data_IF_600695685310
#
_entry.id   IF_600695685310
#
_cell.length_a   1.000
_cell.length_b   1.000
_cell.length_c   1.000
_cell.angle_alpha   90.00
_cell.angle_beta   90.00
_cell.angle_gamma   90.00
#
_symmetry.space_group_name_H-M   'P 1'
#
loop_
_entity.id
_entity.type
_entity.pdbx_description
1 polymer ?
#
# COMPACT_ATOMS: atom_id res chain seq x y z
N UNK A 1 -30.31 17.20 -0.57
CA UNK A 1 -29.30 16.71 -0.84
C UNK A 1 -28.88 15.49 -0.33
N UNK A 2 -29.26 14.58 -0.48
CA UNK A 2 -28.83 13.47 0.17
C UNK A 2 -26.99 13.38 0.87
N UNK A 3 -26.30 12.91 2.31
CA UNK A 3 -25.25 12.66 2.16
C UNK A 3 -24.12 11.77 1.24
N UNK A 4 -24.90 11.03 0.89
CA UNK A 4 -24.43 9.86 0.31
C UNK A 4 -24.07 10.21 -1.27
N UNK A 5 -24.64 11.57 -1.94
CA UNK A 5 -24.40 11.80 -3.16
C UNK A 5 -23.21 12.04 -2.95
N UNK A 6 -23.17 13.54 -2.15
CA UNK A 6 -21.81 14.27 -1.80
C UNK A 6 -20.16 13.51 -1.36
N UNK A 7 -20.65 12.69 -0.62
CA UNK A 7 -19.84 11.45 -0.37
C UNK A 7 -19.05 10.45 -1.63
N UNK A 8 -20.23 10.17 -2.69
CA UNK A 8 -19.53 9.56 -3.69
C UNK A 8 -18.87 10.65 -4.49
N UNK A 9 -19.41 12.18 -4.80
CA UNK A 9 -18.77 12.89 -5.30
C UNK A 9 -17.46 13.12 -5.56
N UNK A 10 -16.83 13.43 -3.91
CA UNK A 10 -15.83 13.32 -3.12
C UNK A 10 -14.97 12.35 -3.70
N UNK A 11 -15.61 11.89 -3.30
CA UNK A 11 -14.33 10.24 -3.40
C UNK A 11 -13.81 9.63 -4.80
N UNK A 12 -15.09 10.03 -5.87
CA UNK A 12 -15.13 9.74 -7.27
C UNK A 12 -14.62 10.35 -7.67
N UNK A 13 -14.63 12.18 -7.79
CA UNK A 13 -14.06 13.22 -8.47
C UNK A 13 -12.54 13.11 -8.41
N UNK A 14 -11.99 13.09 -6.83
CA UNK A 14 -10.88 12.97 -6.58
C UNK A 14 -10.10 11.84 -7.18
N UNK A 15 -10.55 10.98 -7.28
CA UNK A 15 -9.70 9.42 -7.82
C UNK A 15 -10.19 9.82 -9.22
N UNK A 16 -10.70 10.62 -9.92
CA UNK A 16 -10.88 10.44 -11.39
C UNK A 16 -9.92 11.81 -11.88
N UNK A 17 -10.10 12.79 -11.05
CA UNK A 17 -9.08 13.68 -11.28
C UNK A 17 -7.17 13.54 -11.28
N UNK A 18 -7.01 12.72 -10.42
CA UNK A 18 -5.64 11.81 -10.14
C UNK A 18 -5.31 10.46 -11.15
N UNK A 19 -6.49 10.10 -11.83
CA UNK A 19 -6.14 8.91 -12.83
C UNK A 19 -5.54 9.92 -13.73
N UNK A 20 -6.65 10.57 -14.50
CA UNK A 20 -6.29 11.41 -15.72
C UNK A 20 -4.98 12.38 -16.08
N UNK A 21 -4.74 12.61 -14.39
CA UNK A 21 -3.24 13.71 -13.88
C UNK A 21 -2.19 12.46 -14.21
N UNK A 22 -2.09 11.19 -13.77
CA UNK A 22 -1.19 10.28 -13.86
C UNK A 22 -0.48 10.17 -15.24
N UNK A 23 -1.65 10.31 -16.47
CA UNK A 23 -1.79 9.94 -17.90
C UNK A 23 -0.94 11.16 -18.68
N UNK A 24 -1.60 12.36 -18.07
CA UNK A 24 -2.39 14.06 -19.21
C UNK A 24 -1.62 14.65 -18.05
N UNK A 25 -0.23 15.80 -18.77
CA UNK A 25 0.21 16.81 -18.01
C UNK A 25 -0.69 17.75 -18.17
N UNK A 26 -1.62 18.55 -17.77
CA UNK A 26 -2.75 19.63 -17.67
C UNK A 26 -2.17 20.80 -17.31
N UNK A 27 -0.71 20.85 -16.60
CA UNK A 27 -0.67 22.46 -16.38
C UNK A 27 -1.15 22.89 -15.26
N UNK A 28 -1.15 23.59 -14.45
CA UNK A 28 -1.25 23.86 -13.06
C UNK A 28 -2.63 25.03 -13.23
N UNK A 29 -2.94 25.74 -14.81
CA UNK A 29 -3.78 26.78 -14.78
C UNK A 29 -5.02 26.03 -15.29
N UNK A 30 -4.96 24.58 -15.45
CA UNK A 30 -6.17 23.63 -15.73
C UNK A 30 -6.80 22.87 -14.23
N UNK A 31 -6.42 22.88 -13.33
CA UNK A 31 -7.02 22.50 -11.92
C UNK A 31 -7.60 23.81 -11.71
N UNK A 32 -6.57 25.10 -11.77
CA UNK A 32 -7.14 25.95 -11.17
C UNK A 32 -8.42 26.57 -12.19
N UNK A 33 -8.84 26.50 -13.32
CA UNK A 33 -9.60 26.63 -14.20
C UNK A 33 -10.92 25.62 -13.35
N UNK A 34 -10.81 24.59 -13.30
CA UNK A 34 -11.35 23.64 -12.65
C UNK A 34 -12.52 24.14 -11.30
N UNK A 35 -11.85 24.65 -10.14
CA UNK A 35 -12.08 24.93 -9.05
C UNK A 35 -12.36 26.13 -9.48
N UNK A 36 -12.52 27.06 -10.19
CA UNK A 36 -12.99 28.44 -10.46
C UNK A 36 -14.24 28.01 -10.84
N UNK A 37 -14.49 27.24 -11.90
CA UNK A 37 -15.77 26.73 -12.82
C UNK A 37 -16.26 26.20 -11.77
N UNK A 38 -15.73 24.61 -10.85
CA UNK A 38 -16.64 24.77 -9.68
C UNK A 38 -17.99 25.65 -8.17
N UNK A 39 -16.91 26.64 -8.34
CA UNK A 39 -17.28 27.52 -7.72
C UNK A 39 -18.50 28.46 -8.37
N UNK A 40 -18.04 28.87 -9.38
CA UNK A 40 -19.43 29.26 -10.71
C UNK A 40 -20.53 28.73 -10.47
N UNK A 41 -19.64 27.94 -10.60
CA UNK A 41 -21.73 26.32 -10.52
C UNK A 41 -22.57 26.51 -9.25
N UNK A 42 -21.30 26.35 -8.44
CA UNK A 42 -22.03 26.33 -6.76
C UNK A 42 -22.93 27.74 -6.49
N UNK A 43 -21.95 28.61 -7.14
CA UNK A 43 -22.56 30.15 -6.57
C UNK A 43 -24.28 30.32 -7.74
N UNK A 44 -23.90 29.85 -8.90
CA UNK A 44 -25.33 29.36 -9.76
C UNK A 44 -26.28 28.97 -9.18
N UNK A 45 -25.86 27.85 -8.86
CA UNK A 45 -26.82 26.79 -7.89
C UNK A 45 -27.69 27.27 -6.89
N UNK A 46 -27.15 28.05 -5.89
CA UNK A 46 -27.42 28.74 -4.73
C UNK A 46 -28.41 30.16 -5.82
N UNK A 47 -28.33 30.61 -6.60
CA UNK A 47 -29.50 31.74 -6.73
C UNK A 47 -30.47 30.72 -7.47
N UNK A 48 -30.33 29.53 -8.38
CA UNK A 48 -31.21 28.92 -8.96
C UNK A 48 -32.43 27.46 -7.90
N UNK A 49 -31.90 27.69 -7.05
CA UNK A 49 -32.22 26.82 -5.56
C UNK A 49 -32.17 25.36 -6.30
N UNK A 50 -31.00 24.89 -7.26
CA UNK A 50 -30.97 23.57 -7.93
C UNK A 50 -30.21 22.93 -7.91
N UNK A 51 -30.43 21.79 -6.75
CA UNK A 51 -29.18 20.98 -5.57
C UNK A 51 -28.83 19.81 -6.66
N UNK A 52 -29.16 20.02 -8.04
CA UNK A 52 -28.37 18.60 -8.52
C UNK A 52 -26.92 19.51 -8.75
N UNK A 53 -27.19 20.47 -9.29
CA UNK A 53 -26.19 21.30 -9.73
C UNK A 53 -25.02 21.64 -8.54
N UNK A 54 -25.29 21.16 -7.02
CA UNK A 54 -24.33 21.36 -6.49
C UNK A 54 -23.69 19.86 -6.31
N UNK A 55 -24.35 18.85 -6.45
CA UNK A 55 -23.28 17.60 -6.70
C UNK A 55 -22.38 17.88 -7.81
N UNK A 56 -22.84 18.22 -8.49
CA UNK A 56 -21.71 18.25 -10.23
C UNK A 56 -20.73 19.40 -9.72
N UNK A 57 -21.13 20.56 -8.56
CA UNK A 57 -20.33 21.42 -8.52
C UNK A 57 -19.24 20.72 -7.74
N UNK A 58 -19.52 19.77 -6.55
CA UNK A 58 -18.80 19.08 -5.41
C UNK A 58 -17.80 18.37 -6.32
N UNK A 59 -18.46 17.57 -7.60
CA UNK A 59 -17.80 16.31 -8.62
C UNK A 59 -16.85 17.18 -9.29
N UNK A 60 -16.82 18.40 -9.48
CA UNK A 60 -15.68 19.38 -10.55
C UNK A 60 -14.77 19.69 -9.38
N UNK A 61 -15.20 20.54 -8.38
CA UNK A 61 -13.87 21.19 -7.53
C UNK A 61 -12.90 19.49 -6.91
N UNK A 62 -13.57 18.44 -6.69
CA UNK A 62 -13.09 17.28 -6.12
C UNK A 62 -11.83 16.60 -7.09
N UNK A 63 -12.35 16.55 -8.93
CA UNK A 63 -11.36 16.56 -9.83
C UNK A 63 -10.41 17.64 -9.48
N UNK A 64 -10.56 18.70 -9.99
CA UNK A 64 -9.37 20.06 -9.60
C UNK A 64 -8.99 19.44 -8.55
N UNK A 65 -9.67 19.65 -7.46
CA UNK A 65 -8.28 19.44 -6.19
C UNK A 65 -7.40 17.88 -6.30
N UNK A 66 -7.98 17.02 -7.01
CA UNK A 66 -6.95 15.55 -7.03
C UNK A 66 -5.97 15.71 -8.04
N UNK A 67 -6.01 16.34 -9.31
CA UNK A 67 -5.42 16.93 -10.40
C UNK A 67 -4.33 18.04 -9.61
N UNK A 68 -4.78 19.00 -8.59
CA UNK A 68 -3.73 20.02 -7.93
C UNK A 68 -3.16 19.05 -6.69
N UNK A 69 -3.85 18.43 -6.29
CA UNK A 69 -3.07 17.55 -5.02
C UNK A 69 -2.12 16.58 -5.76
N UNK A 70 -2.07 15.81 -6.70
CA UNK A 70 -1.12 15.18 -7.85
C UNK A 70 0.22 15.84 -7.91
N UNK A 71 -0.09 17.27 -8.51
CA UNK A 71 0.99 18.20 -8.86
C UNK A 71 1.91 18.64 -7.83
N UNK A 72 1.35 18.60 -6.63
CA UNK A 72 2.08 19.29 -5.57
C UNK A 72 2.85 18.21 -4.73
N UNK A 73 2.42 16.88 -4.94
CA UNK A 73 2.90 15.85 -4.32
C UNK A 73 4.18 15.30 -5.29
N UNK A 74 3.48 15.48 -6.32
CA UNK A 74 5.22 14.78 -7.45
C UNK A 74 5.59 15.61 -7.21
N UNK A 75 6.41 16.95 -6.62
CA UNK A 75 7.56 17.82 -6.95
C UNK A 75 8.27 17.92 -5.73
N UNK A 76 7.61 16.91 -4.66
CA UNK A 76 8.40 16.33 -3.49
C UNK A 76 9.60 15.62 -3.80
N UNK A 77 10.61 16.31 -4.06
CA UNK A 77 11.99 15.39 -3.77
C UNK A 77 13.00 15.04 -4.73
N UNK A 78 12.60 16.20 -5.59
CA UNK A 78 14.23 16.92 -7.20
C UNK A 78 14.64 17.27 -6.42
N UNK A 79 16.00 17.34 -6.13
CA UNK A 79 17.12 17.51 -5.78
C UNK A 79 17.96 17.85 -7.36
N UNK A 80 18.17 19.30 -7.86
CA UNK A 80 18.91 19.45 -9.12
C UNK A 80 20.50 19.18 -9.14
N UNK A 81 20.94 18.83 -7.33
CA UNK A 81 22.59 18.58 -7.00
C UNK A 81 22.74 16.87 -7.64
N UNK A 82 21.54 16.76 -7.30
CA UNK A 82 21.60 14.51 -7.45
C UNK A 82 21.04 13.89 -9.00
N UNK A 83 20.70 15.47 -9.42
CA UNK A 83 20.51 15.29 -11.56
C UNK A 83 21.31 15.83 -12.03
N UNK A 84 22.87 16.59 -11.41
CA UNK A 84 23.70 16.56 -12.16
C UNK A 84 24.76 15.58 -12.07
N UNK A 85 24.45 14.97 -11.00
CA UNK A 85 25.51 13.39 -10.52
C UNK A 85 25.05 12.19 -11.42
N UNK A 86 24.23 11.96 -11.97
CA UNK A 86 23.79 10.87 -12.84
C UNK A 86 24.90 10.44 -13.57
N UNK A 87 25.06 8.93 -13.61
CA UNK A 87 26.36 8.44 -14.34
C UNK A 87 27.46 9.14 -14.09
N UNK A 88 27.62 9.33 -12.55
CA UNK A 88 29.12 9.93 -11.55
C UNK A 88 29.38 8.74 -10.64
N UNK A 89 30.33 8.40 -10.66
CA UNK A 89 30.42 7.87 -9.04
C UNK A 89 30.34 8.87 -8.25
N UNK A 90 29.13 8.70 -7.46
CA UNK A 90 29.23 9.49 -6.01
C UNK A 90 29.51 9.26 -4.75
N UNK A 91 29.76 9.73 -3.82
CA UNK A 91 30.04 9.00 -2.02
C UNK A 91 28.72 10.04 -1.55
N UNK A 92 27.66 9.32 -1.15
CA UNK A 92 26.62 9.89 -0.03
C UNK A 92 26.39 9.36 1.11
N UNK A 93 26.07 10.06 1.97
CA UNK A 93 25.63 9.24 2.89
C UNK A 93 23.99 9.32 3.64
N UNK A 94 23.70 8.24 3.93
CA UNK A 94 22.21 8.31 4.86
C UNK A 94 21.93 7.25 5.58
N UNK A 95 20.47 7.11 5.54
CA UNK A 95 20.14 6.08 6.53
C UNK A 95 19.18 4.88 5.76
N UNK A 96 19.18 3.43 5.90
CA UNK A 96 18.58 2.46 5.61
C UNK A 96 16.85 2.84 6.08
N UNK A 97 16.09 3.38 5.69
CA UNK A 97 15.14 4.24 5.85
C UNK A 97 13.59 2.39 6.34
N UNK A 98 13.86 1.75 5.27
CA UNK A 98 12.85 0.45 5.22
C UNK A 98 13.45 -0.77 5.59
N UNK A 99 12.93 -2.01 5.77
CA UNK A 99 13.51 -3.15 5.87
C UNK A 99 14.09 -3.49 4.86
N UNK A 100 15.19 -4.25 4.67
CA UNK A 100 16.17 -5.10 3.60
C UNK A 100 15.12 -6.00 2.81
N UNK A 101 15.03 -5.87 2.04
CA UNK A 101 14.44 -6.95 0.89
C UNK A 101 15.55 -7.37 0.16
N UNK A 102 15.76 -8.74 1.23
CA UNK A 102 16.68 -9.91 1.21
C UNK A 102 16.23 -10.94 0.00
N UNK A 103 16.80 -10.70 -1.22
CA UNK A 103 16.87 -12.25 -1.66
C UNK A 103 17.44 -12.95 -1.98
N UNK A 104 17.80 -13.96 -2.77
CA UNK A 104 19.21 -15.23 -2.94
C UNK A 104 19.82 -14.70 -3.11
N UNK A 105 20.44 -13.93 -4.03
CA UNK A 105 21.25 -13.50 -3.91
C UNK A 105 22.18 -12.27 -3.43
N UNK A 106 21.29 -11.20 -3.65
CA UNK A 106 21.05 -10.07 -3.42
C UNK A 106 20.14 -9.32 -2.46
N UNK A 107 20.34 -7.93 -1.95
CA UNK A 107 19.78 -7.19 -1.06
C UNK A 107 19.51 -6.18 -1.38
N UNK A 108 18.11 -5.67 -1.29
CA UNK A 108 17.71 -4.07 -1.74
C UNK A 108 17.76 -3.38 -0.80
N UNK A 109 18.24 -2.33 -0.79
CA UNK A 109 18.15 -1.29 0.49
C UNK A 109 17.81 -0.05 -0.11
N UNK A 110 16.73 0.30 1.05
CA UNK A 110 15.73 1.68 0.34
C UNK A 110 16.87 2.30 1.39
N UNK A 111 17.16 3.55 0.28
CA UNK A 111 18.27 4.58 1.68
C UNK A 111 17.71 6.23 1.65
N UNK A 112 17.17 6.54 2.44
CA UNK A 112 16.76 7.75 2.89
C UNK A 112 18.45 8.59 2.72
N UNK A 113 18.46 9.89 1.93
CA UNK A 113 20.08 10.62 1.91
C UNK A 113 19.89 11.81 3.10
N UNK A 114 20.75 12.13 3.51
CA UNK A 114 21.32 13.08 4.42
C UNK A 114 21.09 14.72 3.71
N UNK A 115 21.69 14.71 2.46
CA UNK A 115 21.30 16.01 2.08
C UNK A 115 20.43 16.36 0.69
N UNK A 116 19.46 15.28 0.75
CA UNK A 116 18.08 15.49 -0.26
C UNK A 116 16.67 14.79 0.45
N UNK A 117 15.47 15.58 -0.48
CA UNK A 117 14.53 14.79 0.05
C UNK A 117 13.97 13.80 -0.69
N UNK A 118 15.07 12.89 -1.41
CA UNK A 118 14.65 11.71 -2.54
C UNK A 118 15.64 10.51 -1.48
N UNK A 119 14.80 9.12 -1.88
CA UNK A 119 15.32 8.13 -1.73
C UNK A 119 16.31 7.64 -2.56
N UNK A 120 17.23 6.68 -2.37
CA UNK A 120 18.23 5.63 -3.31
C UNK A 120 17.58 4.18 -3.20
N UNK A 121 17.41 3.36 -3.92
CA UNK A 121 17.59 2.19 -3.65
C UNK A 121 18.99 1.88 -4.38
N UNK A 122 19.25 0.77 -3.44
CA UNK A 122 21.12 0.50 -3.54
C UNK A 122 20.75 -1.15 -3.85
N UNK A 123 21.12 -1.73 -4.57
CA UNK A 123 21.28 -3.32 -4.91
C UNK A 123 22.89 -3.50 -4.30
N UNK A 124 22.56 -4.54 -3.42
CA UNK A 124 24.00 -5.09 -2.85
C UNK A 124 24.07 -6.19 -2.55
N UNK A 125 25.21 -7.19 -2.22
CA UNK A 125 25.69 -8.37 -1.98
C UNK A 125 24.73 -8.96 -0.42
N UNK A 126 24.34 -10.11 -0.85
CA UNK A 126 23.52 -10.56 0.51
C UNK A 126 24.16 -10.13 1.98
N UNK A 127 25.83 -10.46 2.08
CA UNK A 127 26.62 -10.06 2.75
C UNK A 127 27.31 -9.19 2.69
N UNK A 128 27.93 -8.12 3.65
CA UNK A 128 27.68 -7.68 4.96
C UNK A 128 25.80 -7.95 5.45
N UNK A 129 25.43 -8.10 5.80
CA UNK A 129 23.94 -7.87 6.26
C UNK A 129 23.69 -6.77 6.85
N UNK A 130 22.69 -5.82 6.42
CA UNK A 130 22.33 -4.48 6.52
C UNK A 130 21.05 -4.25 7.35
N UNK A 131 20.73 -3.00 8.39
CA UNK A 131 19.78 -3.51 9.86
C UNK A 131 18.64 -1.98 9.42
N UNK A 132 17.20 -2.03 9.28
CA UNK A 132 16.62 -0.31 9.21
C UNK A 132 17.45 0.38 10.38
N UNK A 133 17.78 1.58 9.53
CA UNK A 133 18.46 2.28 10.75
C UNK A 133 19.70 2.36 10.55
N UNK A 134 20.26 1.57 10.07
CA UNK A 134 21.51 1.84 9.65
C UNK A 134 22.35 3.15 8.99
N UNK A 135 22.93 3.42 9.45
CA UNK A 135 23.46 5.11 8.69
C UNK A 135 24.99 4.48 7.85
N UNK A 136 24.51 4.95 6.59
CA UNK A 136 26.00 4.33 5.66
C UNK A 136 26.40 4.95 4.90
N UNK A 137 27.84 4.97 4.36
CA UNK A 137 28.42 6.12 3.81
C UNK A 137 28.39 5.01 1.93
N UNK A 138 27.75 5.23 0.87
CA UNK A 138 27.57 4.78 -0.43
C UNK A 138 28.64 5.42 -1.52
N UNK A 139 29.21 4.57 -1.82
CA UNK A 139 29.95 5.23 -2.84
C UNK A 139 29.29 3.87 -4.56
N UNK A 140 29.28 4.34 -5.24
CA UNK A 140 28.93 3.94 -6.55
C UNK A 140 28.56 4.65 -7.78
N UNK A 141 28.12 3.93 -8.73
CA UNK A 141 27.59 4.71 -9.96
C UNK A 141 25.93 4.93 -9.06
N UNK A 142 25.81 6.30 -9.61
CA UNK A 142 24.19 6.97 -9.68
C UNK A 142 23.86 6.60 -10.97
N UNK A 143 22.24 6.25 -10.78
CA UNK A 143 21.26 6.08 -11.65
C UNK A 143 20.14 6.27 -11.84
N UNK A 144 19.88 6.50 -13.17
CA UNK A 144 17.97 6.68 -13.00
C UNK A 144 17.26 5.21 -13.72
N UNK A 145 16.40 4.63 -12.74
CA UNK A 145 15.51 3.74 -12.99
C UNK A 145 15.33 3.55 -14.44
N UNK A 146 15.43 2.72 -15.12
CA UNK A 146 14.65 2.31 -16.40
C UNK A 146 13.67 1.36 -16.58
N UNK A 147 12.67 1.57 -17.22
CA UNK A 147 11.50 1.08 -17.45
C UNK A 147 12.33 -0.76 -18.69
N UNK A 148 11.83 -1.37 -18.40
CA UNK A 148 12.21 -3.10 -18.82
C UNK A 148 10.53 -3.68 -19.17
N UNK A 149 10.77 -4.65 -20.73
CA UNK A 149 10.04 -5.17 -20.91
C UNK A 149 10.43 -6.73 -20.30
N UNK A 150 9.02 -7.13 -19.56
CA UNK A 150 9.12 -8.58 -19.52
C UNK A 150 9.12 -9.66 -20.41
N UNK A 151 10.17 -10.29 -20.87
CA UNK A 151 10.72 -11.32 -21.38
C UNK A 151 9.36 -12.23 -21.68
N UNK A 152 8.74 -12.36 -20.69
CA UNK A 152 7.77 -14.12 -21.13
C UNK A 152 5.97 -13.04 -21.56
N UNK A 153 5.99 -11.79 -21.70
CA UNK A 153 4.55 -11.52 -22.57
C UNK A 153 4.72 -10.43 -22.69
N UNK A 154 5.74 -10.05 -22.88
CA UNK A 154 6.47 -8.25 -23.95
C UNK A 154 5.72 -7.40 -23.42
N UNK A 155 5.31 -7.34 -22.19
CA UNK A 155 4.77 -5.93 -22.05
C UNK A 155 5.43 -4.71 -20.69
N UNK A 156 5.51 -3.81 -21.01
CA UNK A 156 6.33 -2.85 -20.71
C UNK A 156 6.17 -2.53 -19.24
N UNK A 157 6.85 -2.72 -18.16
CA UNK A 157 6.52 -2.02 -17.08
C UNK A 157 7.25 -1.18 -16.38
N UNK A 158 6.27 -0.09 -16.17
CA UNK A 158 6.45 1.26 -15.69
C UNK A 158 7.68 1.05 -14.06
N UNK A 159 8.61 0.95 -13.98
CA UNK A 159 9.40 0.62 -12.98
C UNK A 159 9.77 1.91 -12.27
N UNK A 160 10.24 2.88 -13.23
CA UNK A 160 10.25 4.17 -12.95
C UNK A 160 8.96 5.23 -12.13
N UNK A 161 7.86 4.75 -12.70
CA UNK A 161 6.30 5.28 -11.67
C UNK A 161 6.21 4.52 -10.62
N UNK A 162 6.85 2.77 -10.34
CA UNK A 162 6.84 2.35 -9.80
C UNK A 162 7.72 2.09 -8.53
N UNK A 163 8.76 3.01 -8.66
CA UNK A 163 9.64 3.27 -7.66
C UNK A 163 9.45 4.64 -7.15
N UNK A 164 8.61 5.30 -7.67
CA UNK A 164 8.52 6.61 -7.53
C UNK A 164 7.76 6.77 -6.56
N UNK A 165 6.54 6.36 -6.74
CA UNK A 165 5.85 5.80 -5.93
C UNK A 165 5.92 5.74 -3.93
N UNK A 166 7.51 4.96 -3.93
CA UNK A 166 7.84 4.80 -2.60
C UNK A 166 8.98 5.92 -2.04
N UNK A 167 9.06 7.48 -3.15
CA UNK A 167 9.84 8.17 -3.37
C UNK A 167 11.36 7.87 -3.86
N UNK A 168 12.07 6.63 -4.20
CA UNK A 168 12.70 6.25 -5.25
C UNK A 168 12.98 7.07 -6.36
N UNK A 169 13.83 7.86 -6.41
CA UNK A 169 14.14 8.52 -7.88
C UNK A 169 15.49 7.43 -8.71
N UNK A 170 16.43 7.04 -7.62
CA UNK A 170 17.41 6.75 -8.36
C UNK A 170 17.83 5.23 -7.68
N UNK A 171 18.44 5.04 -8.55
CA UNK A 171 19.20 3.18 -8.31
C UNK A 171 20.82 3.35 -8.44
N UNK A 172 21.56 2.21 -7.15
CA UNK A 172 22.95 2.35 -7.36
C UNK A 172 23.00 0.78 -7.85
N UNK A 173 23.81 0.07 -8.02
CA UNK A 173 24.13 -1.31 -8.00
C UNK A 173 25.36 -1.46 -8.13
N UNK A 174 25.53 -2.81 -7.00
CA UNK A 174 26.68 -2.71 -6.06
C UNK A 174 27.58 -1.93 -5.61
N UNK A 175 26.98 -0.78 -4.88
CA UNK A 175 27.98 0.13 -4.47
C UNK A 175 28.80 -0.61 -3.01
N UNK A 176 30.01 0.35 -3.24
CA UNK A 176 30.55 0.25 -1.94
C UNK A 176 29.95 0.64 -0.66
N UNK A 177 29.69 -0.22 0.38
CA UNK A 177 28.96 0.52 1.41
C UNK A 177 30.30 0.57 2.60
N UNK A 178 30.39 1.54 3.32
CA UNK A 178 30.49 1.43 4.84
C UNK A 178 29.84 1.95 5.88
N UNK A 179 29.70 1.29 6.98
CA UNK A 179 28.01 1.42 7.82
C UNK A 179 29.72 2.33 8.62
N UNK A 180 28.49 3.46 9.36
CA UNK A 180 29.01 4.92 10.13
C UNK A 180 28.96 4.71 11.66
N UNK A 181 27.41 4.28 12.09
CA UNK A 181 26.43 3.94 13.23
C UNK A 181 24.99 3.08 12.64
N UNK A 182 25.35 2.36 13.79
CA UNK A 182 23.73 1.51 13.76
C UNK A 182 23.03 2.18 14.61
N UNK A 183 21.63 1.99 14.51
CA UNK A 183 20.46 2.33 15.04
C UNK A 183 20.15 3.87 15.18
N UNK A 184 20.57 4.58 13.78
CA UNK A 184 19.85 5.59 13.74
C UNK A 184 18.49 6.16 13.46
N UNK A 185 17.76 5.10 12.75
CA UNK A 185 16.17 5.27 12.44
C UNK A 185 15.39 5.34 13.60
N UNK A 186 14.19 5.23 13.69
CA UNK A 186 12.97 5.36 14.79
C UNK A 186 13.32 4.18 15.34
N UNK A 187 12.98 4.68 16.28
CA UNK A 187 13.12 3.54 18.05
C UNK A 187 11.86 2.76 17.74
N UNK A 188 10.37 2.84 17.32
CA UNK A 188 9.52 2.09 17.44
C UNK A 188 9.94 1.38 16.03
N UNK A 189 9.42 1.73 15.28
CA UNK A 189 9.95 1.24 13.80
C UNK A 189 10.87 0.08 13.94
N UNK A 190 11.82 0.51 14.45
CA UNK A 190 13.52 -0.52 14.84
C UNK A 190 12.88 -1.38 15.89
N UNK A 191 11.75 -1.39 17.13
CA UNK A 191 11.59 -2.08 17.95
C UNK A 191 10.73 -3.22 17.16
N UNK A 192 9.71 -2.52 16.41
CA UNK A 192 9.00 -3.64 16.07
C UNK A 192 9.77 -4.67 15.03
N UNK A 193 10.64 -4.44 14.08
CA UNK A 193 11.44 -5.49 13.49
C UNK A 193 12.00 -6.10 13.72
N UNK A 194 12.89 -5.46 15.20
CA UNK A 194 13.61 -6.65 16.31
C UNK A 194 12.63 -7.82 16.53
N UNK A 195 11.34 -7.12 17.02
CA UNK A 195 10.36 -8.51 17.69
C UNK A 195 9.98 -9.20 16.58
N UNK A 196 9.81 -8.65 15.12
CA UNK A 196 9.40 -9.84 13.69
C UNK A 196 10.72 -10.48 13.88
N UNK A 197 11.75 -9.77 13.89
CA UNK A 197 13.10 -11.10 13.51
C UNK A 197 13.13 -11.73 14.49
N UNK A 198 13.25 -11.19 15.86
CA UNK A 198 13.33 -12.58 16.49
C UNK A 198 11.65 -13.80 16.85
N UNK A 199 11.18 -13.21 16.35
CA UNK A 199 9.77 -14.16 16.00
C UNK A 199 10.66 -15.40 14.86
N UNK A 200 11.15 -14.64 13.58
CA UNK A 200 11.06 -15.22 12.40
C UNK A 200 12.26 -16.30 12.97
N UNK A 201 13.74 -16.02 13.71
CA UNK A 201 14.67 -16.73 14.25
C UNK A 201 13.86 -17.87 14.98
N UNK A 202 13.56 -17.72 16.31
CA UNK A 202 13.04 -18.59 17.09
C UNK A 202 11.84 -20.10 16.37
N UNK A 203 10.97 -18.94 15.29
CA UNK A 203 10.25 -20.06 14.66
C UNK A 203 11.35 -20.78 13.87
N UNK A 204 12.67 -20.69 13.52
CA UNK A 204 12.96 -20.83 12.26
C UNK A 204 13.95 -21.97 13.04
N UNK A 205 14.15 -22.00 14.31
CA UNK A 205 14.69 -22.94 15.41
C UNK A 205 14.37 -24.28 15.15
N UNK A 206 12.80 -24.07 15.70
CA UNK A 206 12.16 -24.96 16.14
C UNK A 206 10.99 -25.21 15.40
N UNK A 207 10.63 -24.34 13.61
CA UNK A 207 9.82 -25.25 12.99
C UNK A 207 10.83 -25.83 11.53
N UNK A 208 10.81 -26.53 11.29
CA UNK A 208 11.98 -27.20 9.75
C UNK A 208 11.08 -26.50 8.92
N UNK A 209 11.89 -26.46 7.72
CA UNK A 209 11.14 -25.37 6.36
C UNK A 209 10.74 -26.53 6.00
N UNK A 210 9.62 -26.97 5.00
CA UNK A 210 9.21 -25.10 4.69
C UNK A 210 7.74 -24.70 6.10
N UNK A 211 7.45 -25.14 6.62
CA UNK A 211 6.43 -24.65 7.82
C UNK A 211 6.96 -23.42 8.56
N UNK A 212 8.31 -23.37 8.59
CA UNK A 212 8.56 -21.97 9.01
C UNK A 212 8.40 -21.06 8.21
N UNK A 213 8.85 -21.03 7.03
CA UNK A 213 8.16 -19.97 6.00
C UNK A 213 7.14 -19.47 5.84
N UNK A 214 6.02 -20.77 5.86
CA UNK A 214 5.01 -20.81 6.11
C UNK A 214 3.99 -20.13 7.17
N UNK A 215 4.42 -20.06 8.13
CA UNK A 215 4.33 -19.65 9.60
C UNK A 215 4.69 -18.39 9.43
N UNK A 216 5.90 -17.79 9.30
CA UNK A 216 6.22 -16.61 8.98
C UNK A 216 5.70 -16.06 7.83
N UNK A 217 5.25 -16.25 6.79
CA UNK A 217 4.20 -15.28 5.71
C UNK A 217 3.02 -14.94 6.50
N UNK A 218 2.56 -16.34 7.13
CA UNK A 218 1.00 -16.25 7.40
C UNK A 218 1.16 -15.33 8.74
N UNK A 219 1.80 -15.09 9.38
CA UNK A 219 1.85 -14.20 10.68
C UNK A 219 2.83 -13.08 10.48
N UNK A 220 3.45 -12.75 9.83
CA UNK A 220 4.39 -11.33 10.04
C UNK A 220 4.55 -11.11 8.86
N UNK A 221 4.70 -11.56 7.55
CA UNK A 221 4.97 -11.27 6.22
C UNK A 221 6.06 -11.17 5.59
N UNK A 222 6.54 -12.75 6.27
CA UNK A 222 8.30 -12.60 5.81
C UNK A 222 8.10 -13.10 4.75
N UNK A 223 8.84 -12.72 3.83
CA UNK A 223 8.85 -13.46 2.82
C UNK A 223 9.47 -14.60 2.39
N UNK A 224 9.04 -15.22 2.74
CA UNK A 224 9.25 -16.66 1.67
C UNK A 224 10.61 -16.30 1.08
N UNK A 225 11.50 -17.40 0.80
CA UNK A 225 12.36 -16.91 -0.23
C UNK A 225 11.42 -17.48 -1.53
N UNK A 226 12.34 -17.11 -2.44
CA UNK A 226 11.57 -17.02 -3.85
C UNK A 226 10.91 -18.36 -4.55
N UNK A 227 11.86 -19.37 -4.41
CA UNK A 227 11.84 -20.90 -4.37
C UNK A 227 11.09 -21.24 -3.93
N UNK A 228 10.59 -21.02 -2.50
CA UNK A 228 9.34 -21.42 -1.98
C UNK A 228 8.13 -20.25 -2.25
N UNK A 229 7.64 -19.48 -2.37
CA UNK A 229 7.02 -18.41 -3.11
C UNK A 229 6.52 -19.12 -4.56
N UNK A 230 7.44 -19.61 -5.41
CA UNK A 230 7.38 -20.42 -6.84
C UNK A 230 6.65 -21.69 -6.48
N UNK A 231 7.31 -22.23 -5.48
CA UNK A 231 6.02 -23.74 -4.94
C UNK A 231 4.82 -23.38 -4.76
N UNK A 232 4.51 -22.47 -3.57
CA UNK A 232 3.56 -22.34 -3.54
C UNK A 232 2.48 -21.61 -4.50
N UNK A 233 3.29 -21.24 -4.99
CA UNK A 233 2.13 -20.66 -6.56
C UNK A 233 2.45 -21.67 -7.27
N UNK A 234 3.05 -22.55 -7.39
CA UNK A 234 2.93 -23.93 -8.25
C UNK A 234 1.41 -24.66 -7.74
N UNK A 235 1.44 -24.89 -6.28
CA UNK A 235 0.18 -25.92 -5.61
C UNK A 235 -0.63 -24.51 -5.34
N UNK A 236 -1.15 -23.15 -6.06
CA UNK A 236 -1.89 -22.67 -5.85
C UNK A 236 -2.34 -22.28 -4.49
N UNK A 237 -1.70 -22.61 -3.55
CA UNK A 237 -1.58 -21.73 -1.97
C UNK A 237 -1.31 -20.60 -1.90
N UNK A 238 -0.27 -19.92 -2.32
CA UNK A 238 -0.16 -18.80 -2.32
C UNK A 238 -0.80 -17.29 -1.86
N UNK A 239 -2.10 -17.49 -2.19
CA UNK A 239 -2.75 -16.75 -1.62
C UNK A 239 -3.02 -16.89 -0.05
N UNK A 240 -2.71 -17.99 0.35
CA UNK A 240 -3.02 -18.10 1.47
C UNK A 240 -1.62 -17.58 2.45
N UNK A 241 -0.57 -17.72 1.63
CA UNK A 241 0.77 -17.11 2.53
C UNK A 241 0.92 -15.95 2.58
N UNK A 242 0.44 -15.38 0.95
CA UNK A 242 0.44 -13.91 1.25
C UNK A 242 -0.77 -13.38 2.15
N UNK A 243 -0.08 -12.21 3.81
CA UNK A 243 -0.67 -11.43 4.54
C UNK A 243 -1.87 -11.08 4.05
N UNK A 244 -2.99 -11.26 4.80
CA UNK A 244 -4.61 -11.29 3.72
C UNK A 244 -5.08 -9.99 5.40
N UNK A 245 -6.23 -9.32 4.90
CA UNK A 245 -6.82 -8.83 5.57
C UNK A 245 -7.48 -9.28 6.94
N UNK A 246 -7.43 -11.02 7.06
CA UNK A 246 -7.99 -11.91 7.71
C UNK A 246 -6.89 -11.65 8.57
N UNK A 247 -6.14 -11.91 8.50
CA UNK A 247 -4.68 -11.93 9.45
C UNK A 247 -4.30 -10.56 10.57
N UNK A 248 -4.62 -9.70 9.46
CA UNK A 248 -4.84 -7.95 11.01
C UNK A 248 -6.45 -8.20 11.89
N UNK A 249 -7.27 -9.06 11.47
CA UNK A 249 -8.50 -9.24 12.21
C UNK A 249 -7.89 -10.13 13.47
N UNK A 250 -7.38 -11.03 13.26
CA UNK A 250 -7.10 -11.89 13.95
C UNK A 250 -5.78 -11.35 15.38
N UNK A 251 -5.25 -10.41 14.57
CA UNK A 251 -4.31 -9.75 15.63
C UNK A 251 -5.18 -8.53 16.52
N UNK A 252 -5.85 -8.18 16.00
CA UNK A 252 -7.01 -6.58 16.43
C UNK A 252 -7.91 -7.39 17.62
N UNK A 253 -8.25 -8.88 17.27
CA UNK A 253 -9.29 -9.24 17.95
C UNK A 253 -8.76 -10.61 19.54
N UNK A 254 -7.46 -10.81 19.18
CA UNK A 254 -6.46 -11.28 20.12
C UNK A 254 -6.13 -10.26 21.26
N UNK A 255 -5.76 -9.35 20.52
CA UNK A 255 -5.39 -7.75 21.41
C UNK A 255 -6.75 -7.43 22.08
N UNK A 256 -7.49 -6.87 21.48
CA UNK A 256 -9.15 -6.80 22.21
C UNK A 256 -9.35 -7.65 23.38
N UNK A 257 -9.15 -8.93 23.02
CA UNK A 257 -9.39 -10.01 23.78
C UNK A 257 -8.48 -10.32 25.63
N UNK A 258 -7.13 -10.31 25.04
CA UNK A 258 -6.04 -9.76 25.82
C UNK A 258 -6.55 -8.51 26.94
N UNK A 259 -6.92 -7.26 26.72
CA UNK A 259 -7.44 -6.49 27.03
C UNK A 259 -8.80 -6.67 27.67
N UNK A 260 -9.00 -7.45 27.57
CA UNK A 260 -10.86 -7.69 27.95
C UNK A 260 -11.28 -7.00 29.63
N UNK A 261 -9.95 -6.90 30.15
CA UNK A 261 -10.33 -6.43 31.72
C UNK A 261 -10.15 -5.07 32.06
N UNK A 262 -10.19 -4.33 30.83
CA UNK A 262 -9.92 -3.06 30.31
C UNK A 262 -11.20 -2.46 30.39
N UNK A 263 -11.37 -0.97 30.44
CA UNK A 263 -13.13 -0.01 29.89
C UNK A 263 -13.04 -0.04 28.42
N UNK A 264 -14.29 0.01 27.81
CA UNK A 264 -14.47 -0.59 26.89
C UNK A 264 -13.50 0.58 25.85
N UNK A 265 -13.70 1.53 25.85
CA UNK A 265 -12.90 2.93 25.25
C UNK A 265 -11.70 2.40 24.92
N UNK A 266 -10.41 1.78 26.36
CA UNK A 266 -9.31 1.42 26.03
C UNK A 266 -9.07 0.49 25.55
N UNK A 267 -9.78 -0.68 25.50
CA UNK A 267 -9.59 -1.80 24.93
C UNK A 267 -9.65 -1.78 23.58
N UNK A 268 -10.71 -0.88 23.02
CA UNK A 268 -11.00 -0.35 21.97
C UNK A 268 -9.74 0.07 20.86
N UNK A 269 -9.22 1.13 21.72
CA UNK A 269 -8.43 2.04 21.54
C UNK A 269 -6.86 1.11 21.31
N UNK A 270 -6.43 0.15 22.33
CA UNK A 270 -5.45 -0.68 22.94
C UNK A 270 -5.94 -1.36 21.20
N UNK A 271 -6.99 -1.95 20.49
CA UNK A 271 -7.04 -2.63 19.71
C UNK A 271 -6.31 -2.06 18.13
N UNK A 272 -7.25 -0.46 18.06
CA UNK A 272 -6.42 0.42 17.02
C UNK A 272 -4.67 0.80 16.97
N UNK A 273 -4.18 0.87 18.28
CA UNK A 273 -2.93 1.28 18.00
C UNK A 273 -2.43 -0.56 17.44
N UNK A 274 -2.78 -1.47 17.92
CA UNK A 274 -2.05 -2.60 17.88
C UNK A 274 -1.82 -2.97 16.39
N UNK A 275 -2.92 -2.67 15.35
CA UNK A 275 -3.04 -2.95 13.93
C UNK A 275 -2.35 -1.78 13.81
N UNK A 276 -2.24 -0.89 13.91
CA UNK A 276 -1.65 0.32 13.53
C UNK A 276 0.25 -0.63 13.57
N UNK A 277 0.99 -0.72 15.01
CA UNK A 277 1.76 -1.28 14.97
C UNK A 277 2.02 -2.13 14.38
N UNK A 278 1.13 -3.18 13.84
CA UNK A 278 1.43 -4.48 12.87
C UNK A 278 1.57 -3.92 11.92
N UNK A 279 0.76 -2.76 11.41
CA UNK A 279 0.98 -2.71 10.02
C UNK A 279 2.21 -2.13 9.98
N UNK A 280 2.64 -1.46 10.72
CA UNK A 280 4.17 -1.13 10.30
C UNK A 280 5.45 -1.63 10.69
N UNK A 281 5.09 -3.08 11.43
CA UNK A 281 5.63 -4.11 11.38
C UNK A 281 5.81 -5.05 10.69
N UNK A 282 4.91 -4.97 9.37
CA UNK A 282 5.10 -5.98 8.24
C UNK A 282 5.25 -5.09 6.83
N UNK A 283 6.05 -3.98 7.25
CA UNK A 283 6.20 -2.86 5.87
C UNK A 283 5.18 -2.20 5.16
N UNK A 284 4.02 -2.34 5.75
CA UNK A 284 2.79 -1.30 5.46
C UNK A 284 2.55 -1.61 3.53
N UNK A 285 2.53 -2.38 2.96
CA UNK A 285 2.24 -2.96 1.89
C UNK A 285 0.79 -2.37 1.36
N UNK A 286 0.23 -1.96 0.50
CA UNK A 286 -1.05 -1.00 0.15
C UNK A 286 -1.56 -2.40 0.45
N UNK A 287 -1.63 -3.73 0.09
CA UNK A 287 -3.13 -4.47 1.21
C UNK A 287 -3.00 -4.70 2.72
N UNK A 288 -2.12 -4.25 3.34
CA UNK A 288 -1.70 -4.25 4.50
C UNK A 288 -2.60 -2.61 4.89
N UNK A 289 -2.33 -1.61 4.55
CA UNK A 289 -2.73 -0.77 4.84
C UNK A 289 -4.45 -0.38 4.69
N UNK A 290 -4.60 -0.76 3.89
CA UNK A 290 -6.06 -0.84 3.29
C UNK A 290 -6.99 -1.93 4.57
N UNK A 291 -6.74 -2.83 5.01
CA UNK A 291 -7.15 -4.06 5.73
C UNK A 291 -7.22 -3.29 7.18
N UNK A 292 -5.87 -2.43 7.30
CA UNK A 292 -5.70 -1.84 8.35
C UNK A 292 -6.65 -0.68 8.84
N UNK A 293 -6.76 0.02 7.80
CA UNK A 293 -7.88 1.25 7.34
C UNK A 293 -9.19 0.60 8.02
N UNK A 294 -9.27 -0.38 7.30
CA UNK A 294 -10.87 -1.28 7.11
C UNK A 294 -11.45 -1.77 8.92
N UNK A 295 -10.48 -2.40 9.19
CA UNK A 295 -10.91 -2.53 10.87
C UNK A 295 -10.51 -1.34 11.87
N UNK A 296 -9.83 -0.70 12.18
CA UNK A 296 -9.61 0.24 12.39
C UNK A 296 -11.21 1.29 12.25
N UNK A 297 -11.57 1.43 10.90
CA UNK A 297 -13.15 1.85 11.29
C UNK A 297 -14.49 0.71 11.35
N UNK A 298 -13.97 -0.15 11.55
CA UNK A 298 -14.88 -1.30 12.30
C UNK A 298 -14.93 -0.95 13.96
N UNK A 299 -13.92 -0.81 14.28
CA UNK A 299 -13.45 -0.39 15.38
C UNK A 299 -13.77 0.75 16.27
N UNK A 300 -13.87 1.99 15.40
CA UNK A 300 -14.61 3.48 15.33
C UNK A 300 -16.19 3.59 15.23
N UNK A 301 -16.71 2.71 14.10
CA UNK A 301 -17.78 1.91 14.44
C UNK A 301 -18.81 1.45 15.71
N UNK A 302 -18.14 0.67 16.15
CA UNK A 302 -18.08 -0.38 17.48
C UNK A 302 -18.11 0.61 18.71
N UNK A 303 -16.77 1.81 18.67
CA UNK A 303 -17.20 2.65 19.64
C UNK A 303 -18.12 3.93 19.30
N UNK A 304 -18.77 3.95 18.22
CA UNK A 304 -19.70 5.16 17.88
C UNK A 304 -21.04 4.72 18.19
N UNK A 305 -21.06 3.51 18.22
CA UNK A 305 -22.59 2.70 17.93
C UNK A 305 -23.13 2.81 16.35
N UNK A 306 -22.36 3.20 15.47
CA UNK A 306 -22.64 3.27 13.97
C UNK A 306 -22.51 1.97 13.23
N UNK A 307 -23.43 1.60 12.19
CA UNK A 307 -23.52 0.37 11.59
C UNK A 307 -22.43 1.00 10.67
N UNK A 308 -21.47 -0.15 10.54
CA UNK A 308 -20.38 -0.71 9.57
C UNK A 308 -20.37 -0.51 8.47
N UNK A 309 -20.67 0.37 7.23
CA UNK A 309 -21.22 -0.06 6.09
C UNK A 309 -19.79 -0.71 4.97
N UNK A 310 -19.42 -1.71 4.79
CA UNK A 310 -18.28 -1.97 3.85
C UNK A 310 -17.98 -1.08 2.54
N UNK A 311 -18.76 -1.15 1.93
CA UNK A 311 -18.66 0.00 0.36
C UNK A 311 -18.16 0.99 1.05
N UNK A 312 -18.56 1.84 2.31
CA UNK A 312 -17.84 2.88 2.23
C UNK A 312 -16.80 2.84 2.98
N UNK A 313 -16.59 1.84 3.65
CA UNK A 313 -15.50 2.05 4.17
C UNK A 313 -14.75 1.55 3.84
N UNK A 314 -14.68 0.51 2.33
CA UNK A 314 -14.11 0.41 1.55
C UNK A 314 -13.32 1.94 0.60
N UNK A 315 -14.60 2.52 0.29
CA UNK A 315 -13.94 3.53 -0.48
C UNK A 315 -13.31 4.99 0.22
N UNK A 316 -13.38 5.01 1.54
CA UNK A 316 -12.92 6.05 2.13
C UNK A 316 -11.46 5.01 2.94
N UNK A 317 -11.04 4.35 3.15
CA UNK A 317 -9.56 3.50 2.95
C UNK A 317 -9.02 3.97 1.66
N UNK A 318 -9.69 3.66 0.34
CA UNK A 318 -8.79 3.93 -0.56
C UNK A 318 -8.99 5.75 -0.79
N UNK A 319 -9.71 6.41 -0.68
CA UNK A 319 -9.46 7.89 -0.72
C UNK A 319 -8.41 8.52 0.24
N UNK A 320 -8.34 7.79 1.71
CA UNK A 320 -7.24 8.24 2.37
C UNK A 320 -5.73 7.75 2.12
N UNK A 321 -5.81 6.35 1.39
CA UNK A 321 -4.50 5.87 0.91
C UNK A 321 -3.97 6.60 -0.44
N UNK A 322 -5.03 7.39 -1.08
CA UNK A 322 -4.40 8.00 -2.38
C UNK A 322 -4.61 9.51 -1.90
N UNK A 323 -4.61 10.32 -0.63
CA UNK A 323 -4.79 10.97 -0.45
C UNK A 323 -3.43 11.34 0.03
N UNK A 324 -2.87 10.23 0.28
CA UNK A 324 -1.58 10.32 1.10
C UNK A 324 -0.59 9.94 0.38
N UNK A 325 -0.67 8.96 -0.98
CA UNK A 325 0.07 9.00 -1.82
C UNK A 325 -0.33 9.17 -3.15
N UNK A 326 -0.95 9.57 -3.82
CA UNK A 326 -1.67 10.08 -5.31
C UNK A 326 -1.18 9.00 -6.52
N UNK A 327 -0.29 8.65 -6.05
CA UNK A 327 1.01 7.44 -7.38
C UNK A 327 0.06 6.23 -7.30
N UNK A 328 -0.17 5.70 -6.11
CA UNK A 328 -0.68 4.53 -5.66
C UNK A 328 -1.97 3.80 -6.46
N UNK A 329 -2.71 5.09 -6.91
CA UNK A 329 -4.06 4.49 -7.54
C UNK A 329 -3.76 3.79 -9.15
N UNK A 330 -2.58 4.26 -9.50
CA UNK A 330 -2.23 3.99 -10.73
C UNK A 330 -1.06 3.38 -11.26
N UNK A 331 0.01 3.53 -10.11
CA UNK A 331 1.07 2.73 -10.38
C UNK A 331 1.88 2.06 -9.26
N UNK A 332 0.96 1.53 -8.25
CA UNK A 332 0.66 0.47 -7.53
C UNK A 332 -0.05 -0.96 -7.72
N UNK A 333 0.91 -2.09 -8.55
CA UNK A 333 -0.20 -3.15 -8.83
C UNK A 333 -1.30 -3.54 -7.42
N UNK A 334 -0.15 -3.52 -6.15
CA UNK A 334 -1.40 -4.34 -5.02
C UNK A 334 -1.96 -3.47 -4.30
N UNK A 335 -2.10 -2.03 -5.23
CA UNK A 335 -3.00 -1.29 -4.25
C UNK A 335 -4.33 -2.09 -5.55
N UNK A 336 -4.32 -1.70 -6.92
CA UNK A 336 -5.54 -2.20 -7.57
C UNK A 336 -5.94 -3.48 -7.79
N UNK A 337 -5.07 -4.45 -7.25
CA UNK A 337 -5.53 -5.80 -6.90
C UNK A 337 -6.39 -5.92 -5.70
N UNK A 338 -5.59 -5.10 -5.01
CA UNK A 338 -6.18 -5.95 -3.29
C UNK A 338 -7.94 -4.92 -3.32
N UNK A 339 -8.21 -3.54 -4.21
CA UNK A 339 -9.50 -2.93 -4.39
C UNK A 339 -10.21 -3.90 -5.20
N UNK A 340 -9.74 -4.35 -6.32
CA UNK A 340 -10.22 -5.00 -7.78
C UNK A 340 -11.23 -6.46 -6.47
N UNK A 341 -10.69 -7.48 -5.79
CA UNK A 341 -10.69 -8.32 -5.34
C UNK A 341 -11.39 -8.04 -3.97
N UNK A 342 -11.41 -7.09 -3.23
CA UNK A 342 -12.64 -6.85 -2.05
C UNK A 342 -13.73 -6.32 -2.99
N UNK A 343 -13.75 -5.33 -3.83
CA UNK A 343 -14.93 -5.22 -4.87
C UNK A 343 -15.69 -6.49 -5.60
N UNK A 344 -15.31 -6.91 -5.78
CA UNK A 344 -15.57 -8.36 -6.34
C UNK A 344 -16.69 -9.25 -5.08
N UNK A 345 -15.48 -9.69 -4.21
CA UNK A 345 -15.78 -9.98 -3.20
C UNK A 345 -17.44 -9.98 -2.09
N UNK A 346 -17.46 -8.08 -2.35
CA UNK A 346 -18.41 -7.50 -2.14
C UNK A 346 -20.08 -7.65 -3.00
N UNK A 347 -19.67 -7.53 -4.08
CA UNK A 347 -20.50 -7.91 -5.48
C UNK A 347 -21.13 -8.59 -5.70
N UNK A 348 -20.27 -9.30 -6.22
CA UNK A 348 -19.82 -10.65 -7.02
C UNK A 348 -20.04 -12.19 -5.90
N UNK A 349 -19.68 -11.69 -5.33
CA UNK A 349 -19.33 -13.33 -4.31
C UNK A 349 -21.04 -13.67 -4.47
N UNK A 350 -21.68 -12.76 -3.52
CA UNK A 350 -23.33 -13.04 -3.10
C UNK A 350 -23.58 -13.67 -4.45
N UNK A 351 -23.78 -12.98 -5.25
CA UNK A 351 -24.31 -13.67 -6.99
C UNK A 351 -24.04 -14.86 -7.03
N UNK A 352 -22.64 -15.37 -7.56
CA UNK A 352 -22.16 -16.51 -7.54
C UNK A 352 -22.06 -17.49 -6.39
N UNK A 353 -22.71 -17.60 -5.52
CA UNK A 353 -22.93 -18.33 -3.71
C UNK A 353 -24.50 -18.99 -4.15
N UNK A 354 -25.24 -17.74 -4.57
CA UNK A 354 -26.76 -18.39 -5.29
C UNK A 354 -26.72 -18.84 -6.56
N UNK A 355 -25.98 -18.93 -7.33
CA UNK A 355 -25.62 -19.95 -8.76
C UNK A 355 -24.96 -21.40 -8.12
N UNK A 356 -24.06 -21.26 -7.19
CA UNK A 356 -23.39 -22.45 -6.52
C UNK A 356 -24.22 -23.20 -5.55
N UNK A 357 -25.72 -23.37 -5.79
CA UNK A 357 -26.21 -23.47 -4.43
C UNK A 357 -26.41 -25.38 -4.54
N UNK A 358 -25.87 -25.87 -5.43
CA UNK A 358 -25.33 -27.25 -5.55
C UNK A 358 -24.47 -27.70 -4.92
N UNK A 359 -23.21 -26.66 -4.85
CA UNK A 359 -22.44 -27.03 -3.68
C UNK A 359 -23.09 -27.09 -1.90
N UNK A 360 -22.56 -28.38 -1.55
CA UNK A 360 -22.93 -28.62 0.14
C UNK A 360 -22.28 -26.94 0.86
N UNK A 361 -22.77 -26.78 1.91
CA UNK A 361 -22.51 -25.40 3.03
C UNK A 361 -21.89 -26.26 3.96
N UNK A 362 -21.44 -27.30 3.53
CA UNK A 362 -20.19 -27.82 4.69
C UNK A 362 -18.93 -27.37 4.49
N UNK A 363 -18.18 -27.42 5.85
CA UNK A 363 -16.94 -26.01 5.40
C UNK A 363 -17.36 -24.90 5.19
N UNK A 364 -18.14 -24.47 4.74
CA UNK A 364 -18.30 -23.50 4.05
C UNK A 364 -17.85 -23.84 2.69
N UNK A 365 -17.77 -24.49 1.97
CA UNK A 365 -17.11 -25.06 0.73
C UNK A 365 -17.97 -23.95 -0.20
N UNK A 366 -19.31 -23.47 -0.46
CA UNK A 366 -20.28 -22.83 -1.23
C UNK A 366 -19.37 -21.38 -1.38
N UNK A 367 -19.10 -20.53 0.12
CA UNK A 367 -18.65 -19.63 0.18
C UNK A 367 -17.34 -18.89 -0.18
N UNK A 368 -16.39 -20.31 0.18
CA UNK A 368 -15.22 -20.18 0.13
C UNK A 368 -14.99 -20.08 -1.79
N UNK A 369 -15.85 -21.10 -2.76
CA UNK A 369 -15.71 -20.92 -3.92
C UNK A 369 -16.21 -19.95 -4.77
N UNK A 370 -17.17 -19.25 -4.32
CA UNK A 370 -17.65 -18.44 -4.88
C UNK A 370 -16.95 -16.94 -4.67
N UNK A 371 -16.33 -16.89 -3.23
CA UNK A 371 -15.25 -16.04 -2.80
C UNK A 371 -14.32 -16.12 -3.62
N UNK A 372 -13.28 -17.33 -4.14
CA UNK A 372 -12.64 -17.29 -5.15
C UNK A 372 -12.94 -16.83 -6.34
N UNK A 373 -14.05 -17.78 -7.04
CA UNK A 373 -14.26 -17.17 -8.71
C UNK A 373 -14.60 -15.81 -8.35
N UNK A 374 -15.17 -14.50 -7.63
CA UNK A 374 -15.43 -13.47 -7.47
C UNK A 374 -13.84 -12.85 -7.35
N UNK A 375 -13.74 -13.44 -7.33
CA UNK A 375 -12.16 -12.66 -7.07
C UNK A 375 -11.33 -12.44 -8.07
N UNK A 376 -11.12 -13.83 -8.59
CA UNK A 376 -10.76 -13.90 -9.65
C UNK A 376 -11.51 -12.83 -11.07
N UNK A 377 -12.63 -13.25 -11.31
CA UNK A 377 -13.44 -12.04 -12.25
C UNK A 377 -12.99 -11.10 -12.09
N UNK A 378 -13.00 -10.33 -10.75
CA UNK A 378 -12.57 -8.85 -10.94
C UNK A 378 -10.89 -8.72 -11.08
N UNK A 379 -10.30 -9.27 -10.78
CA UNK A 379 -8.62 -9.10 -11.13
C UNK A 379 -8.32 -9.63 -12.43
N UNK A 380 -8.89 -10.35 -12.94
CA UNK A 380 -8.22 -10.79 -14.37
C UNK A 380 -8.05 -9.95 -15.22
N UNK A 381 -8.94 -8.47 -15.85
CA UNK A 381 -8.80 -7.95 -16.42
C UNK A 381 -7.66 -7.06 -16.64
N UNK A 382 -6.84 -6.69 -14.66
CA UNK A 382 -5.73 -6.37 -14.74
C UNK A 382 -4.81 -7.09 -14.90
N UNK A 383 -4.88 -8.60 -14.82
CA UNK A 383 -4.02 -9.10 -15.79
C UNK A 383 -3.70 -9.79 -16.81
N UNK A 384 -4.84 -9.39 -17.17
CA UNK A 384 -4.33 -8.93 -19.11
C UNK A 384 -3.90 -8.10 -19.78
#
# INVERSE_FOLDING_TARGET
MTRDKVFYSVIFGFAIGIFFRSFFNFGAIFWQFLIFLAGAIFAASFFLKNFRQITLAVFILAVGLGIGWFDLSADKGITLDLENKVGQTVLLEGIISAEPDERETSTKLTIDIASTTGKILATVASYPEFNYGDQIHLRGVLQKPKNFTNEDDLRQFDYVSYLAKDGVRYVMFQPTITLISENSGNFVKRKLFDLKNSFLRNVGEIIPEPAASLLGGLVVXXXXGADWLEKFRTVGVIHIVVLSGYNITIVAEFIMRLLAFLPRAARLAGGALAIILFAVMTGGSATIVRASLMAILVVVARATGRIYGITRALLLAGFLMVLHNPKILVFDTSFQLSFLSTLGLIYLSPVIEKWLGFIPERLQLRLIAAASIATQIFVLPLLL
#
